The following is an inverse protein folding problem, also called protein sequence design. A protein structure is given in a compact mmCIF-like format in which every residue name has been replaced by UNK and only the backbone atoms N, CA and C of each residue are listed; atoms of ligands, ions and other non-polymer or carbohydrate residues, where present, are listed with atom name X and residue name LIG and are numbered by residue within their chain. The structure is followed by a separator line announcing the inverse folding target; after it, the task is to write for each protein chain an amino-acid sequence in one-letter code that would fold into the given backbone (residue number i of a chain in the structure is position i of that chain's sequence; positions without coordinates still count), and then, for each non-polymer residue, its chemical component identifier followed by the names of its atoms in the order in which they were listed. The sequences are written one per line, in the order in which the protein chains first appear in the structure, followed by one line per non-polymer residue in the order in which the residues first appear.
data_IF_253501954417
#
_entry.id   IF_253501954417
#
_cell.length_a   1.000
_cell.length_b   1.000
_cell.length_c   1.000
_cell.angle_alpha   90.00
_cell.angle_beta   90.00
_cell.angle_gamma   90.00
#
_symmetry.space_group_name_H-M   'P 1'
#
loop_
_entity.id
_entity.type
_entity.pdbx_description
1 polymer ?
#
# COMPACT_ATOMS: atom_id res chain seq x y z
N UNK A 1 10.77 29.73 21.76
CA UNK A 1 10.61 28.36 21.24
C UNK A 1 9.86 28.18 20.02
N UNK A 2 10.40 27.94 18.65
CA UNK A 2 10.11 27.82 17.15
C UNK A 2 9.04 26.73 17.11
N UNK A 3 7.29 27.69 16.67
CA UNK A 3 6.33 26.50 16.64
C UNK A 3 6.94 25.84 15.18
N UNK A 4 6.56 24.37 15.96
CA UNK A 4 6.91 23.30 14.81
C UNK A 4 5.62 23.69 13.74
N UNK A 5 6.15 23.49 12.56
CA UNK A 5 5.23 23.46 11.59
C UNK A 5 4.11 22.12 11.43
N UNK A 6 2.88 22.84 10.50
CA UNK A 6 2.24 21.11 10.29
C UNK A 6 2.74 20.06 10.13
N UNK A 7 3.14 19.85 8.99
CA UNK A 7 4.84 18.96 8.16
C UNK A 7 5.19 18.37 9.32
N UNK A 8 5.91 18.70 10.13
CA UNK A 8 7.00 18.24 11.19
C UNK A 8 5.65 17.05 12.02
N UNK A 9 4.59 17.37 11.95
CA UNK A 9 3.43 16.28 13.01
C UNK A 9 3.37 15.60 12.47
N UNK A 10 2.96 15.68 10.74
CA UNK A 10 2.69 14.82 9.98
C UNK A 10 3.83 13.89 9.61
N UNK A 11 5.27 14.33 9.61
CA UNK A 11 6.66 13.04 9.30
C UNK A 11 6.89 12.46 10.71
N UNK A 12 6.33 13.10 11.62
CA UNK A 12 6.75 12.12 12.92
C UNK A 12 5.84 11.49 13.38
N UNK A 13 4.49 11.42 12.77
CA UNK A 13 3.65 10.31 12.38
C UNK A 13 3.73 9.48 11.99
N UNK A 14 3.98 9.94 10.98
CA UNK A 14 4.33 8.84 9.77
C UNK A 14 5.79 8.12 10.18
N UNK A 15 6.51 8.49 10.43
CA UNK A 15 7.58 7.83 10.86
C UNK A 15 6.94 6.70 12.24
N UNK A 16 6.21 7.02 13.28
CA UNK A 16 5.85 6.12 14.38
C UNK A 16 5.09 5.20 13.74
N UNK A 17 4.11 5.58 12.68
CA UNK A 17 2.92 4.21 11.89
C UNK A 17 4.20 3.36 10.80
N UNK A 18 4.83 3.69 10.44
CA UNK A 18 6.04 3.10 9.42
C UNK A 18 6.02 1.63 10.03
N UNK A 19 5.28 0.44 8.58
CA UNK A 19 5.55 -1.05 9.15
C UNK A 19 6.79 -1.79 8.90
N UNK A 20 7.42 -0.54 8.89
CA UNK A 20 8.63 -1.58 8.60
C UNK A 20 9.48 -2.60 8.86
N UNK A 21 9.03 -2.66 10.25
CA UNK A 21 9.77 -3.82 11.06
C UNK A 21 9.05 -5.34 10.15
N UNK A 22 7.63 -4.98 10.19
CA UNK A 22 6.94 -6.54 9.57
C UNK A 22 7.53 -6.46 8.06
N UNK A 23 7.63 -5.58 7.02
CA UNK A 23 8.05 -5.90 5.90
C UNK A 23 9.71 -6.01 6.09
N UNK A 24 10.54 -5.77 7.00
CA UNK A 24 11.83 -6.48 7.20
C UNK A 24 11.20 -7.46 7.96
N UNK A 25 11.23 -8.25 8.24
CA UNK A 25 10.54 -9.98 8.89
C UNK A 25 10.44 -10.63 7.91
N UNK A 26 9.15 -9.81 6.88
CA UNK A 26 8.96 -11.13 5.34
C UNK A 26 10.28 -10.89 4.36
N UNK A 27 11.18 -9.77 4.74
CA UNK A 27 12.14 -9.84 3.59
C UNK A 27 11.62 -9.07 2.27
N UNK A 28 10.40 -8.46 2.60
CA UNK A 28 9.53 -7.67 1.42
C UNK A 28 10.22 -5.83 1.26
N UNK A 29 9.70 -5.39 -0.06
CA UNK A 29 10.27 -3.77 0.12
C UNK A 29 8.56 -2.83 0.09
N UNK A 30 8.23 -2.22 0.44
CA UNK A 30 7.21 -1.36 0.23
C UNK A 30 6.86 -1.47 -1.14
N UNK A 31 7.37 -1.00 -2.47
CA UNK A 31 6.94 -1.53 -3.95
C UNK A 31 6.33 -2.85 -3.82
N UNK A 32 7.02 -3.82 -3.46
CA UNK A 32 6.42 -5.39 -3.64
C UNK A 32 5.04 -5.47 -2.58
N UNK A 33 4.92 -4.77 -1.22
CA UNK A 33 3.91 -4.83 -0.13
C UNK A 33 3.09 -4.05 -0.81
N UNK A 34 3.10 -2.60 -1.62
CA UNK A 34 1.96 -2.15 -2.44
C UNK A 34 0.97 -2.94 -3.33
N UNK A 35 1.49 -4.11 -4.23
CA UNK A 35 1.11 -4.84 -5.12
C UNK A 35 0.42 -6.05 -4.69
N UNK A 36 1.36 -6.38 -3.05
CA UNK A 36 0.56 -7.34 -2.12
C UNK A 36 -0.91 -6.44 -2.00
N UNK A 37 -0.93 -5.89 -1.20
CA UNK A 37 -2.23 -4.98 -0.50
C UNK A 37 -3.41 -4.60 -1.62
N UNK A 38 -2.90 -4.43 -2.58
CA UNK A 38 -3.80 -3.83 -4.03
C UNK A 38 -4.14 -5.63 -4.01
N UNK A 39 -3.53 -6.33 -4.80
CA UNK A 39 -4.37 -7.68 -4.59
C UNK A 39 -5.18 -8.25 -3.95
N UNK A 40 -4.84 -7.87 -2.29
CA UNK A 40 -5.71 -8.29 -0.68
C UNK A 40 -6.73 -7.95 -1.20
N UNK A 41 -6.98 -6.05 -1.66
CA UNK A 41 -7.67 -5.51 -1.66
C UNK A 41 -9.05 -5.79 -2.21
N UNK A 42 -9.04 -6.09 -3.40
CA UNK A 42 -9.54 -7.01 -4.21
C UNK A 42 -10.39 -8.16 -4.36
N UNK A 43 -9.66 -8.42 -3.14
CA UNK A 43 -10.45 -10.34 -2.90
C UNK A 43 -10.73 -11.19 -3.91
N UNK A 44 -9.44 -10.87 -4.47
CA UNK A 44 -9.50 -11.94 -5.73
C UNK A 44 -7.66 -12.76 -5.49
N UNK A 45 -8.03 -13.83 -5.43
CA UNK A 45 -6.34 -14.52 -5.10
C UNK A 45 -5.67 -14.34 -6.45
N UNK A 46 -6.41 -14.56 -7.51
CA UNK A 46 -5.58 -14.26 -9.06
C UNK A 46 -6.01 -13.03 -9.87
N UNK A 47 -4.64 -12.15 -9.93
CA UNK A 47 -5.07 -10.93 -10.71
C UNK A 47 -3.92 -10.95 -12.22
N UNK A 48 -4.65 -10.03 -13.07
CA UNK A 48 -3.62 -10.15 -14.46
C UNK A 48 -2.90 -9.18 -13.90
N UNK A 49 -1.08 -9.81 -14.53
CA UNK A 49 0.01 -9.00 -14.79
C UNK A 49 -0.48 -7.89 -15.56
N UNK A 50 -1.32 -7.23 -16.06
CA UNK A 50 -1.35 -5.97 -16.70
C UNK A 50 -2.20 -5.21 -16.10
N UNK A 51 -3.10 -6.02 -15.19
CA UNK A 51 -3.88 -4.93 -14.36
C UNK A 51 -3.28 -3.99 -13.07
N UNK A 52 -1.98 -5.01 -12.60
CA UNK A 52 -1.18 -4.46 -11.90
C UNK A 52 -0.39 -3.64 -12.75
N UNK A 53 0.35 -3.26 -13.44
CA UNK A 53 1.08 -2.42 -15.04
C UNK A 53 -0.16 -1.02 -14.38
N UNK A 54 -1.41 -1.51 -15.20
CA UNK A 54 -2.45 -0.22 -15.19
C UNK A 54 -2.06 0.78 -13.83
N UNK A 55 -2.60 -0.34 -12.83
CA UNK A 55 -3.00 0.51 -11.33
C UNK A 55 -1.88 1.08 -10.78
N UNK A 56 -0.38 0.89 -11.37
CA UNK A 56 0.66 1.51 -10.96
C UNK A 56 1.57 2.39 -11.59
N UNK A 57 0.79 2.30 -12.45
CA UNK A 57 1.27 3.23 -14.04
C UNK A 57 2.93 2.76 -14.10
N UNK A 58 3.34 1.54 -13.59
CA UNK A 58 4.73 1.09 -13.77
C UNK A 58 5.11 0.23 -15.39
N UNK A 59 6.47 1.04 -15.57
CA UNK A 59 7.20 0.04 -16.94
C UNK A 59 7.12 -1.43 -16.52
N UNK A 60 6.50 -2.37 -17.89
CA UNK A 60 6.42 -3.96 -17.87
C UNK A 60 7.47 -4.31 -17.52
N UNK A 61 8.73 -3.82 -17.71
CA UNK A 61 9.57 -4.45 -17.26
C UNK A 61 10.40 -4.58 -15.39
N UNK A 62 9.65 -3.08 -15.01
CA UNK A 62 9.46 -2.73 -13.16
C UNK A 62 8.43 -3.71 -12.92
N UNK A 63 7.53 -3.70 -13.40
CA UNK A 63 6.62 -4.96 -12.75
C UNK A 63 7.20 -6.36 -12.32
N UNK A 64 7.71 -6.70 -13.83
CA UNK A 64 8.53 -8.02 -14.34
C UNK A 64 9.57 -8.33 -13.00
N UNK A 65 10.73 -7.10 -12.52
CA UNK A 65 11.68 -7.35 -11.68
C UNK A 65 10.84 -7.36 -10.62
N UNK A 66 9.97 -6.98 -10.20
CA UNK A 66 9.53 -6.95 -8.87
C UNK A 66 8.66 -8.53 -8.31
N UNK A 67 7.91 -8.40 -9.44
CA UNK A 67 7.41 -9.83 -9.39
C UNK A 67 8.10 -11.32 -9.72
N UNK A 68 9.27 -10.90 -10.27
CA UNK A 68 9.96 -12.17 -10.11
C UNK A 68 10.48 -11.97 -8.72
N UNK A 69 11.24 -10.99 -7.74
CA UNK A 69 11.30 -11.39 -6.16
C UNK A 69 10.39 -11.83 -5.31
N UNK A 70 9.21 -11.69 -5.69
CA UNK A 70 8.09 -12.03 -5.23
C UNK A 70 7.75 -13.44 -5.19
N UNK A 71 8.13 -13.88 -6.33
CA UNK A 71 7.75 -15.48 -6.58
C UNK A 71 9.09 -15.66 -5.92
N UNK A 72 10.54 -15.41 -5.47
CA UNK A 72 11.40 -15.81 -5.03
C UNK A 72 11.16 -16.11 -3.90
N UNK A 73 10.45 -15.41 -3.36
CA UNK A 73 10.25 -14.98 -1.84
C UNK A 73 9.14 -15.79 -1.43
N UNK A 74 8.08 -16.53 -2.34
CA UNK A 74 7.18 -17.49 -2.32
C UNK A 74 5.96 -16.92 -1.60
N UNK A 75 5.53 -15.01 -2.05
CA UNK A 75 4.80 -14.46 -2.17
C UNK A 75 3.53 -14.75 -2.93
N UNK A 76 3.86 -14.74 -4.29
CA UNK A 76 3.23 -15.02 -5.61
C UNK A 76 3.94 -16.26 -6.62
N UNK A 77 2.65 -16.42 -7.32
CA UNK A 77 3.41 -17.22 -8.57
C UNK A 77 2.94 -16.43 -9.51
N UNK A 78 3.26 -16.22 -10.48
CA UNK A 78 3.58 -15.92 -12.07
C UNK A 78 3.54 -16.64 -12.84
N UNK A 79 1.98 -17.14 -13.57
CA UNK A 79 1.78 -18.00 -15.11
C UNK A 79 1.12 -17.56 -16.35
N UNK A 80 1.40 -18.43 -16.95
CA UNK A 80 0.37 -18.42 -18.30
C UNK A 80 -1.01 -18.24 -18.25
N UNK A 81 -1.94 -17.39 -18.50
CA UNK A 81 -3.25 -17.50 -18.39
C UNK A 81 -3.94 -18.69 -18.93
N UNK A 82 -4.29 -19.94 -18.20
CA UNK A 82 -4.86 -21.05 -19.39
C UNK A 82 -5.75 -20.13 -19.97
N UNK A 83 -6.66 -19.55 -20.08
CA UNK A 83 -8.07 -18.81 -20.98
C UNK A 83 -6.98 -18.05 -22.09
N UNK A 84 -5.71 -17.69 -21.65
CA UNK A 84 -4.92 -16.30 -22.85
C UNK A 84 -3.61 -16.78 -22.47
N UNK A 85 -3.09 -17.37 -23.69
CA UNK A 85 -1.47 -17.65 -23.25
C UNK A 85 -0.61 -16.26 -23.43
N UNK A 86 -1.41 -14.78 -24.21
CA UNK A 86 -0.47 -13.94 -24.12
C UNK A 86 -0.50 -13.28 -22.68
N UNK A 87 -1.31 -13.42 -22.23
CA UNK A 87 -1.92 -12.73 -20.73
C UNK A 87 -1.03 -13.70 -19.67
N UNK A 88 -0.14 -13.39 -18.94
CA UNK A 88 0.44 -13.27 -17.56
C UNK A 88 -0.86 -13.05 -16.52
N UNK A 89 -0.81 -14.01 -15.51
CA UNK A 89 -1.51 -14.09 -13.77
C UNK A 89 -0.21 -14.52 -12.57
N UNK A 90 -0.75 -13.54 -11.74
CA UNK A 90 -0.22 -13.45 -10.51
C UNK A 90 -1.01 -14.22 -9.78
N UNK A 91 -0.92 -15.74 -9.11
CA UNK A 91 -1.62 -15.94 -7.80
C UNK A 91 -1.16 -15.45 -6.47
N UNK A 92 -1.84 -15.22 -5.58
CA UNK A 92 -1.36 -15.05 -3.97
C UNK A 92 -1.10 -16.34 -3.44
N UNK A 93 0.27 -16.86 -2.69
CA UNK A 93 0.50 -17.60 -1.78
C UNK A 93 -0.09 -17.55 -0.63
N UNK A 94 -0.39 -18.18 0.62
CA UNK A 94 -0.28 -18.11 1.63
C UNK A 94 0.27 -17.34 2.85
N UNK A 95 1.52 -17.09 2.43
CA UNK A 95 2.42 -15.90 2.86
C UNK A 95 1.80 -14.48 2.51
N UNK A 96 1.46 -14.46 1.51
CA UNK A 96 0.79 -12.62 1.34
C UNK A 96 -0.32 -12.72 2.11
N UNK A 97 -1.38 -13.80 2.03
CA UNK A 97 -2.35 -13.64 3.73
C UNK A 97 -1.76 -13.20 4.80
N UNK A 98 -0.85 -13.95 5.19
CA UNK A 98 -0.51 -14.20 6.47
C UNK A 98 0.20 -12.69 6.83
N UNK A 99 1.16 -11.41 5.84
CA UNK A 99 1.37 -10.65 5.71
C UNK A 99 0.06 -9.50 5.62
N UNK A 100 -0.62 -9.58 5.44
CA UNK A 100 -1.91 -9.19 5.18
C UNK A 100 -2.66 -8.72 6.41
N UNK A 101 -2.74 -9.67 7.20
CA UNK A 101 -3.16 -10.16 7.73
C UNK A 101 -2.46 -9.22 9.52
N UNK A 102 -1.42 -9.38 9.17
CA UNK A 102 -0.40 -8.67 10.32
C UNK A 102 -0.04 -7.23 9.88
N UNK A 103 -0.37 -6.70 8.51
CA UNK A 103 -0.25 -5.31 8.46
C UNK A 103 -2.45 -4.82 8.41
N UNK A 104 -2.67 -5.18 8.55
CA UNK A 104 -4.53 -5.14 8.63
C UNK A 104 -4.53 -4.87 10.23
N UNK A 105 -3.41 -5.58 11.12
CA UNK A 105 -3.69 -5.48 12.77
C UNK A 105 -2.71 -4.48 12.98
N UNK A 106 -1.89 -4.09 12.36
CA UNK A 106 -0.78 -3.09 12.79
C UNK A 106 -1.50 -1.73 12.35
N UNK A 107 -2.26 -1.89 11.44
CA UNK A 107 -3.08 -0.30 10.72
C UNK A 107 -3.84 -0.25 11.75
N UNK A 108 -5.46 -1.11 12.54
CA UNK A 108 -6.25 -1.10 13.29
C UNK A 108 -5.20 -0.57 14.63
N UNK A 109 -4.43 -0.98 15.26
CA UNK A 109 -3.27 -0.44 16.05
C UNK A 109 -3.06 1.12 16.25
N UNK A 110 -2.38 1.13 14.82
CA UNK A 110 -1.78 2.75 15.12
C UNK A 110 -2.96 3.75 14.52
N UNK A 111 -3.97 3.51 14.08
CA UNK A 111 -5.45 4.08 13.90
C UNK A 111 -5.83 3.99 15.81
N UNK A 112 -6.25 3.12 16.44
CA UNK A 112 -6.33 3.56 17.47
C UNK A 112 -5.51 4.20 18.42
N UNK A 113 -4.14 4.29 18.19
CA UNK A 113 -3.23 4.84 19.12
C UNK A 113 -3.95 6.90 18.59
N UNK A 114 -4.23 6.96 17.44
CA UNK A 114 -4.94 8.22 16.49
C UNK A 114 -6.24 8.69 17.12
N UNK A 115 -6.64 7.74 17.42
CA UNK A 115 -8.48 8.00 18.16
C UNK A 115 -8.52 7.81 19.46
N UNK A 116 -7.84 7.08 20.46
CA UNK A 116 -7.18 7.28 21.33
C UNK A 116 -7.09 8.63 22.15
N UNK A 117 -6.20 9.91 21.31
CA UNK A 117 -6.04 10.83 21.58
C UNK A 117 -7.39 11.83 21.37
N UNK A 118 -8.28 11.47 20.68
CA UNK A 118 -10.03 12.66 20.46
C UNK A 118 -10.91 12.09 21.21
N UNK A 119 -11.74 12.76 20.85
CA UNK A 119 -12.87 12.55 21.20
C UNK A 119 -13.45 12.53 19.18
N UNK A 120 -15.10 11.67 20.00
CA UNK A 120 -15.92 11.18 18.42
C UNK A 120 -15.46 12.70 17.70
N UNK A 121 -15.89 13.65 18.11
CA UNK A 121 -16.18 14.91 17.29
C UNK A 121 -15.08 15.78 16.44
N UNK A 122 -14.00 15.54 17.67
CA UNK A 122 -12.47 15.75 17.05
C UNK A 122 -11.66 15.15 16.26
N UNK A 123 -12.07 13.38 15.87
CA UNK A 123 -12.21 12.75 14.84
C UNK A 123 -12.58 12.98 13.69
N UNK A 124 -13.83 13.03 13.86
CA UNK A 124 -14.27 13.93 12.29
C UNK A 124 -14.14 14.91 12.24
N UNK A 125 -13.91 15.98 12.87
CA UNK A 125 -12.99 16.79 12.28
C UNK A 125 -11.78 16.90 11.50
N UNK A 126 -10.67 16.12 12.07
CA UNK A 126 -10.01 15.71 12.04
C UNK A 126 -9.55 15.09 10.31
N UNK A 127 -10.82 14.02 10.29
CA UNK A 127 -10.56 13.35 8.99
C UNK A 127 -11.36 14.08 7.70
N UNK A 128 -12.03 15.02 8.51
CA UNK A 128 -12.67 16.23 7.63
C UNK A 128 -11.60 17.32 6.78
N UNK A 129 -10.79 17.49 7.82
CA UNK A 129 -9.77 18.43 7.36
C UNK A 129 -8.96 17.76 6.54
N UNK A 130 -7.95 16.44 7.05
CA UNK A 130 -7.38 15.34 6.23
C UNK A 130 -7.89 15.03 5.19
N UNK A 131 -9.00 14.73 4.58
CA UNK A 131 -9.37 14.78 3.47
C UNK A 131 -9.60 16.04 2.50
N UNK A 132 -9.64 17.10 2.97
CA UNK A 132 -9.33 18.58 2.27
C UNK A 132 -7.79 19.13 2.37
N UNK A 133 -7.30 18.51 2.82
CA UNK A 133 -5.76 18.70 2.25
C UNK A 133 -5.38 18.24 2.00
N UNK A 134 -5.63 16.68 1.49
CA UNK A 134 -5.53 15.64 0.43
C UNK A 134 -5.88 15.37 -1.24
N UNK A 135 -7.51 16.23 -0.85
CA UNK A 135 -7.96 16.19 -2.39
C UNK A 135 -7.28 17.68 -2.96
N UNK A 136 -6.95 18.45 -1.99
CA UNK A 136 -6.22 19.53 -2.50
C UNK A 136 -4.46 19.59 -3.28
N UNK A 137 -3.70 18.60 -2.54
CA UNK A 137 -2.63 18.15 -3.22
C UNK A 137 -2.69 17.38 -4.25
N UNK A 138 -3.66 16.27 -4.18
CA UNK A 138 -3.84 15.50 -5.73
C UNK A 138 -4.30 16.53 -7.07
N UNK A 139 -5.08 17.41 -6.73
CA UNK A 139 -5.01 18.55 -7.57
C UNK A 139 -4.33 19.32 -8.08
N UNK A 140 -3.75 19.89 -7.46
CA UNK A 140 -2.48 20.45 -7.63
C UNK A 140 -1.19 19.58 -8.33
N UNK A 141 -1.05 18.13 -8.53
CA UNK A 141 -0.37 17.08 -9.14
C UNK A 141 -0.85 17.14 -10.19
N UNK A 142 -1.87 16.76 -10.68
CA UNK A 142 -2.57 16.76 -11.59
C UNK A 142 -2.44 17.75 -12.88
N UNK A 143 -2.00 18.93 -12.09
CA UNK A 143 -1.37 20.04 -13.28
C UNK A 143 -0.24 20.21 -13.43
N UNK A 144 0.74 19.16 -12.67
CA UNK A 144 2.19 19.36 -13.36
C UNK A 144 2.83 18.44 -13.84
N UNK A 145 2.02 17.44 -14.41
CA UNK A 145 1.92 16.41 -15.63
C UNK A 145 1.44 17.00 -16.80
N UNK A 146 1.25 18.21 -17.68
CA UNK A 146 1.06 18.54 -18.35
C UNK A 146 2.21 19.71 -18.87
#
# INVERSE_FOLDING_TARGET
MKKKGIGFYFKRIDETMAANAHLKKYDITCSQANILFYMLEKGKNVVMQKEIEQEFGLRHSTIIGLLKRMEKNNFVRVEVNPEDHRCRQVILFDKAFELGSEMKEHRKYMDSLITGALNDEEEKELKKLLTKVYEHMYQDNDKCEK
#
